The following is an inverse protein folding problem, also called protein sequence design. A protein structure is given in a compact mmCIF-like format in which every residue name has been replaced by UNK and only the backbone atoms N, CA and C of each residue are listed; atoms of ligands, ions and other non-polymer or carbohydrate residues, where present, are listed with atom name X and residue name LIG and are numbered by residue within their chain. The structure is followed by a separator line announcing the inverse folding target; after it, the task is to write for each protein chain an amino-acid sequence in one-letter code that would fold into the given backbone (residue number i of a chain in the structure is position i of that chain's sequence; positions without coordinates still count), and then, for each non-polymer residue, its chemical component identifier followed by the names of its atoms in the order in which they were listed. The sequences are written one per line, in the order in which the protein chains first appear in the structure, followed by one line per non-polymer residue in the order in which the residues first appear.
data_IF_943044775644
#
_entry.id   IF_943044775644
#
_cell.length_a   1.000
_cell.length_b   1.000
_cell.length_c   1.000
_cell.angle_alpha   90.00
_cell.angle_beta   90.00
_cell.angle_gamma   90.00
#
_symmetry.space_group_name_H-M   'P 1'
#
loop_
_entity.id
_entity.type
_entity.pdbx_description
1 polymer ?
#
# COMPACT_ATOMS: atom_id res chain seq x y z
N UNK A 1 -16.50 11.73 -17.74
CA UNK A 1 -16.79 10.52 -17.58
C UNK A 1 -15.71 10.78 -16.60
N UNK A 2 -15.87 10.47 -14.90
CA UNK A 2 -15.10 9.81 -14.16
C UNK A 2 -13.96 9.16 -14.55
N UNK A 3 -13.00 8.77 -14.45
CA UNK A 3 -12.28 7.82 -14.53
C UNK A 3 -12.25 6.86 -13.72
N UNK A 4 -12.45 5.33 -13.19
CA UNK A 4 -12.35 4.75 -12.11
C UNK A 4 -10.93 3.95 -12.51
N UNK A 5 -9.97 4.33 -10.90
CA UNK A 5 -8.69 3.23 -10.85
C UNK A 5 -8.90 2.09 -10.67
N UNK A 6 -9.89 1.72 -9.58
CA UNK A 6 -10.22 0.16 -9.39
C UNK A 6 -12.20 -0.07 -9.20
N UNK A 7 -12.60 -1.01 -10.03
CA UNK A 7 -13.55 -1.84 -9.61
C UNK A 7 -13.76 -3.05 -9.41
N UNK A 8 -14.31 -3.32 -8.18
CA UNK A 8 -14.82 -4.38 -7.70
C UNK A 8 -16.83 -4.54 -7.47
N UNK A 9 -16.82 -5.37 -8.20
CA UNK A 9 -18.75 -6.10 -8.29
C UNK A 9 -18.60 -7.51 -7.96
N UNK A 10 -19.58 -7.18 -6.84
CA UNK A 10 -20.50 -8.54 -6.05
C UNK A 10 -19.18 -9.43 -5.63
N UNK A 11 -17.66 -9.01 -5.16
CA UNK A 11 -16.73 -9.86 -4.67
C UNK A 11 -17.24 -10.58 -3.89
N UNK A 12 -17.21 -11.52 -4.07
CA UNK A 12 -17.40 -12.98 -2.99
C UNK A 12 -16.45 -14.06 -3.14
N UNK A 13 -15.29 -14.01 -1.52
CA UNK A 13 -14.42 -14.79 -1.17
C UNK A 13 -14.36 -15.95 -0.05
N UNK A 14 -14.54 -17.17 -0.42
CA UNK A 14 -14.52 -18.57 0.65
C UNK A 14 -13.47 -19.07 0.64
N UNK A 15 -13.24 -19.14 2.16
CA UNK A 15 -11.93 -20.49 1.96
C UNK A 15 -12.44 -21.40 2.87
N UNK A 16 -12.72 -22.64 2.37
CA UNK A 16 -13.80 -23.86 2.67
C UNK A 16 -14.65 -23.05 2.89
N UNK A 17 -15.48 -23.32 4.19
CA UNK A 17 -16.85 -23.22 4.72
C UNK A 17 -16.94 -21.60 4.91
N UNK A 18 -15.93 -21.26 5.04
CA UNK A 18 -16.35 -19.30 5.79
C UNK A 18 -16.40 -18.37 4.70
N UNK A 19 -17.20 -17.58 4.66
CA UNK A 19 -17.39 -16.73 3.87
C UNK A 19 -16.61 -15.10 4.27
N UNK A 20 -15.43 -15.05 3.76
CA UNK A 20 -14.44 -13.83 4.53
C UNK A 20 -14.88 -12.31 3.38
N UNK A 21 -15.45 -12.55 2.53
CA UNK A 21 -15.84 -11.72 1.40
C UNK A 21 -17.37 -11.39 0.90
N UNK A 22 -18.47 -11.27 1.22
CA UNK A 22 -19.68 -11.33 1.20
C UNK A 22 -20.29 -10.56 -0.11
N UNK A 23 -20.89 -10.73 -1.32
CA UNK A 23 -20.77 -9.76 -2.19
C UNK A 23 -20.59 -8.32 -1.94
N UNK A 24 -19.56 -8.07 -2.24
CA UNK A 24 -18.72 -6.60 -1.61
C UNK A 24 -18.22 -5.88 -3.35
N UNK A 25 -18.91 -4.60 -3.21
CA UNK A 25 -18.61 -3.76 -3.76
C UNK A 25 -18.17 -2.21 -3.81
N UNK A 26 -17.28 -1.63 -4.53
CA UNK A 26 -16.65 -0.36 -4.12
C UNK A 26 -15.89 -0.07 -5.85
N UNK A 27 -16.00 1.16 -5.87
CA UNK A 27 -15.38 2.05 -6.96
C UNK A 27 -14.07 2.75 -6.10
N UNK A 28 -13.43 3.24 -6.51
CA UNK A 28 -11.95 4.57 -6.97
C UNK A 28 -11.63 5.14 -8.14
N UNK A 29 -12.38 6.25 -7.89
CA UNK A 29 -12.13 7.09 -8.67
C UNK A 29 -10.20 7.52 -8.57
N UNK A 30 -10.13 7.84 -10.15
CA UNK A 30 -8.52 8.14 -10.85
C UNK A 30 -7.89 9.76 -9.33
N UNK A 31 -6.66 9.22 -8.94
CA UNK A 31 -6.42 10.58 -8.58
C UNK A 31 -6.99 10.76 -6.83
N UNK A 32 -7.61 10.31 -6.14
CA UNK A 32 -8.87 10.16 -5.16
C UNK A 32 -8.08 8.94 -3.81
N UNK A 33 -8.20 9.75 -2.72
CA UNK A 33 -8.30 8.57 -1.61
C UNK A 33 -9.40 7.85 -1.13
N UNK A 34 -9.29 6.78 -1.14
CA UNK A 34 -10.60 6.00 -0.64
C UNK A 34 -9.99 5.23 0.39
N UNK A 35 -10.28 5.71 1.42
CA UNK A 35 -10.44 4.59 3.22
C UNK A 35 -11.52 3.75 3.47
N UNK A 36 -10.92 2.46 3.59
CA UNK A 36 -11.82 1.47 4.11
C UNK A 36 -11.69 1.22 5.77
N UNK A 37 -13.07 1.07 6.38
CA UNK A 37 -12.85 1.11 7.88
C UNK A 37 -13.57 -0.31 8.13
N UNK A 38 -12.75 -1.01 9.34
CA UNK A 38 -13.25 -2.18 9.75
C UNK A 38 -12.64 -2.88 10.75
N UNK A 39 -13.12 -2.94 11.88
CA UNK A 39 -12.31 -3.83 12.97
C UNK A 39 -11.73 -5.19 12.08
N UNK A 40 -10.51 -5.25 13.26
CA UNK A 40 -9.39 -6.75 12.49
C UNK A 40 -9.91 -7.72 12.24
N UNK A 41 -9.97 -8.27 11.54
CA UNK A 41 -10.43 -10.09 11.16
C UNK A 41 -11.87 -9.26 10.00
N UNK A 42 -11.95 -7.90 9.41
CA UNK A 42 -13.73 -8.06 8.74
C UNK A 42 -13.05 -8.36 7.04
N UNK A 43 -12.14 -8.65 6.73
CA UNK A 43 -11.61 -9.09 5.31
C UNK A 43 -10.52 -8.00 4.69
N UNK A 44 -10.78 -6.89 5.23
CA UNK A 44 -10.21 -5.73 4.60
C UNK A 44 -8.63 -6.28 3.80
N UNK A 45 -7.85 -6.72 4.57
CA UNK A 45 -6.53 -7.64 4.11
C UNK A 45 -7.09 -8.27 2.69
N UNK A 46 -7.94 -9.34 3.11
CA UNK A 46 -8.30 -10.08 2.24
C UNK A 46 -8.96 -9.72 0.33
N UNK A 47 -9.13 -8.19 0.81
CA UNK A 47 -10.32 -7.24 -0.30
C UNK A 47 -8.74 -7.16 -1.33
N UNK A 48 -7.97 -6.39 -0.16
CA UNK A 48 -6.63 -5.72 -1.01
C UNK A 48 -5.98 -6.98 -1.51
N UNK A 49 -5.76 -7.84 -0.85
CA UNK A 49 -5.21 -8.84 -2.12
C UNK A 49 -5.59 -9.72 -3.25
N UNK A 50 -7.24 -9.95 -3.07
CA UNK A 50 -7.77 -10.54 -4.48
C UNK A 50 -7.66 -8.86 -4.89
N UNK A 51 -7.63 -7.93 -4.85
CA UNK A 51 -7.43 -6.28 -5.71
C UNK A 51 -5.99 -6.63 -6.27
N UNK A 52 -5.11 -7.20 -5.63
CA UNK A 52 -3.69 -7.40 -5.95
C UNK A 52 -3.48 -8.41 -6.91
N UNK A 53 -4.90 -9.53 -7.08
CA UNK A 53 -4.70 -10.92 -7.55
C UNK A 53 -3.33 -11.66 -7.11
N UNK A 54 -3.47 -11.92 -5.66
CA UNK A 54 -2.72 -12.47 -4.89
C UNK A 54 -3.21 -13.79 -4.38
N UNK A 55 -4.96 -13.24 -3.96
CA UNK A 55 -5.52 -14.33 -4.12
C UNK A 55 -6.92 -14.41 -5.03
N UNK A 56 -7.67 -15.19 -5.50
CA UNK A 56 -8.61 -15.84 -6.41
C UNK A 56 -10.05 -15.44 -5.57
N UNK A 57 -10.89 -14.72 -6.44
CA UNK A 57 -12.22 -14.55 -5.76
C UNK A 57 -13.45 -15.83 -6.34
N UNK A 58 -13.95 -16.21 -6.02
CA UNK A 58 -15.03 -17.00 -5.74
C UNK A 58 -16.00 -16.73 -6.63
N UNK A 59 -17.18 -15.53 -6.36
CA UNK A 59 -17.52 -14.88 -7.28
C UNK A 59 -17.55 -13.04 -7.51
N UNK A 60 -18.22 -12.75 -9.07
CA UNK A 60 -18.00 -11.31 -9.15
C UNK A 60 -17.00 -10.88 -9.54
N UNK A 61 -16.17 -9.92 -10.00
CA UNK A 61 -15.32 -9.21 -10.87
C UNK A 61 -14.33 -7.99 -10.09
N UNK A 62 -13.29 -8.15 -10.83
CA UNK A 62 -12.41 -6.88 -10.25
C UNK A 62 -11.67 -5.79 -11.30
N UNK A 63 -11.95 -4.55 -12.21
CA UNK A 63 -11.02 -4.37 -12.70
C UNK A 63 -10.27 -3.40 -12.47
N UNK A 64 -8.72 -3.54 -12.77
CA UNK A 64 -7.93 -3.11 -12.05
C UNK A 64 -6.37 -3.12 -13.52
N UNK A 65 -5.84 -1.93 -13.51
CA UNK A 65 -4.46 -2.22 -14.26
C UNK A 65 -3.79 -2.93 -12.88
N UNK A 66 -3.01 -4.43 -13.16
CA UNK A 66 -2.31 -4.54 -11.99
C UNK A 66 -0.82 -4.34 -11.80
N UNK A 67 -0.33 -3.59 -13.21
CA UNK A 67 0.95 -3.08 -13.74
C UNK A 67 0.98 -1.93 -12.54
N UNK A 68 0.19 -1.18 -12.35
CA UNK A 68 -0.18 0.00 -11.96
C UNK A 68 -0.79 0.18 -10.31
N UNK A 69 -0.49 -0.98 -9.99
CA UNK A 69 -0.66 -1.32 -8.62
C UNK A 69 0.87 -1.43 -7.81
N UNK A 70 0.99 -0.46 -6.66
CA UNK A 70 2.25 -0.17 -5.87
C UNK A 70 1.28 -0.86 -4.13
N UNK A 71 1.83 -1.81 -3.47
CA UNK A 71 1.20 -2.33 -2.51
C UNK A 71 1.79 -2.77 -1.25
N UNK A 72 1.40 -1.74 0.17
CA UNK A 72 1.89 -2.44 1.50
C UNK A 72 0.38 -2.85 2.03
N UNK A 73 0.71 -4.67 1.92
CA UNK A 73 -0.22 -5.81 2.81
C UNK A 73 0.63 -6.20 3.81
N UNK A 74 0.04 -6.17 5.01
CA UNK A 74 0.85 -6.51 6.41
C UNK A 74 1.74 -5.85 6.55
N UNK A 75 3.19 -6.46 7.34
CA UNK A 75 4.52 -6.05 7.42
C UNK A 75 5.48 -6.20 6.32
N UNK A 76 6.00 -5.08 5.66
CA UNK A 76 6.98 -5.34 4.51
C UNK A 76 8.31 -6.17 5.04
N UNK A 77 8.76 -7.29 4.77
CA UNK A 77 9.96 -8.11 4.15
C UNK A 77 10.82 -7.69 4.26
N UNK A 78 11.35 -6.38 4.62
CA UNK A 78 12.61 -6.10 4.58
C UNK A 78 13.65 -7.27 4.99
N UNK A 79 14.92 -6.99 4.58
CA UNK A 79 16.13 -8.00 5.36
C UNK A 79 16.62 -6.90 6.12
N UNK A 80 16.39 -6.88 7.35
CA UNK A 80 17.18 -6.31 8.44
C UNK A 80 18.59 -6.16 8.68
N UNK A 81 19.43 -7.04 7.98
CA UNK A 81 21.06 -6.61 8.09
C UNK A 81 21.08 -5.46 7.47
N UNK A 82 20.33 -5.49 5.66
CA UNK A 82 20.94 -4.14 4.64
C UNK A 82 20.08 -2.93 5.16
N UNK A 83 20.75 -1.97 4.60
CA UNK A 83 20.31 -0.97 4.37
C UNK A 83 18.85 -0.70 3.87
N UNK A 84 17.79 0.62 3.85
CA UNK A 84 17.10 1.06 3.22
C UNK A 84 17.14 1.39 1.84
N UNK A 85 18.01 1.87 1.24
CA UNK A 85 18.96 1.73 -0.16
C UNK A 85 19.07 0.37 -0.81
N UNK A 86 19.79 -0.61 0.00
CA UNK A 86 20.15 -1.94 -0.38
C UNK A 86 18.32 -2.75 -0.83
N UNK A 87 17.85 -2.36 0.03
CA UNK A 87 16.46 -3.35 0.26
C UNK A 87 15.88 -3.04 -1.29
N UNK A 88 15.45 -1.96 -1.24
CA UNK A 88 14.98 -1.42 -2.26
C UNK A 88 15.65 -1.25 -3.83
N UNK A 89 16.87 -1.35 -4.11
CA UNK A 89 18.01 -1.97 -4.85
C UNK A 89 17.61 -3.33 -5.34
N UNK A 90 17.70 -4.37 -4.44
CA UNK A 90 17.51 -5.62 -4.25
C UNK A 90 16.07 -5.85 -4.95
N UNK A 91 15.06 -4.91 -4.55
CA UNK A 91 13.44 -5.19 -5.21
C UNK A 91 13.96 -4.63 -6.69
N UNK A 92 14.24 -3.03 -7.10
CA UNK A 92 14.61 -2.85 -8.28
C UNK A 92 14.59 -3.98 -8.91
N UNK A 93 16.08 -4.83 -8.89
CA UNK A 93 16.91 -5.86 -9.54
C UNK A 93 15.32 -6.96 -9.96
N UNK A 94 15.01 -7.25 -8.66
CA UNK A 94 13.76 -8.41 -8.61
C UNK A 94 12.83 -8.27 -9.86
N UNK A 95 12.47 -7.11 -9.95
CA UNK A 95 11.41 -6.57 -11.06
C UNK A 95 11.95 -6.09 -12.12
N UNK A 96 13.72 -6.30 -12.76
CA UNK A 96 14.06 -6.21 -14.15
C UNK A 96 13.74 -4.21 -14.27
N UNK A 97 13.82 -4.18 -13.74
CA UNK A 97 13.63 -2.11 -13.23
C UNK A 97 15.20 -1.88 -12.75
N UNK A 98 16.25 -1.79 -13.58
CA UNK A 98 17.40 -1.08 -13.06
C UNK A 98 17.64 0.13 -12.96
N UNK A 99 16.79 0.85 -13.82
CA UNK A 99 16.98 2.48 -13.85
C UNK A 99 16.10 3.01 -12.62
N UNK A 100 15.70 2.45 -11.42
CA UNK A 100 15.34 3.24 -10.41
C UNK A 100 15.80 4.16 -9.86
N UNK A 101 15.49 5.89 -10.15
CA UNK A 101 16.81 6.22 -8.91
C UNK A 101 15.78 6.33 -7.63
N UNK A 102 16.63 5.64 -7.14
CA UNK A 102 16.46 4.78 -5.35
C UNK A 102 16.49 6.01 -4.32
N UNK A 103 17.67 7.15 -4.68
CA UNK A 103 17.62 8.05 -4.01
C UNK A 103 16.58 9.44 -3.75
N UNK A 104 15.64 9.73 -4.90
CA UNK A 104 14.66 10.64 -5.28
C UNK A 104 13.33 9.71 -4.56
N UNK A 105 13.24 8.45 -4.45
CA UNK A 105 12.49 7.77 -3.51
C UNK A 105 12.43 7.40 -2.60
N UNK A 106 13.47 7.72 -2.12
CA UNK A 106 13.93 7.70 -0.68
C UNK A 106 14.00 9.32 -0.19
N UNK A 107 13.66 9.96 -0.70
CA UNK A 107 13.69 11.83 -0.70
C UNK A 107 12.02 11.62 -0.38
N UNK A 108 11.26 11.22 -1.42
CA UNK A 108 9.87 11.28 -1.31
C UNK A 108 9.39 11.03 0.18
N UNK A 109 9.89 10.12 0.89
CA UNK A 109 9.38 9.17 1.82
C UNK A 109 10.14 9.48 2.74
N UNK A 110 10.79 11.02 2.56
CA UNK A 110 12.00 11.27 4.03
C UNK A 110 12.59 10.70 4.95
N UNK A 111 13.47 9.32 3.58
CA UNK A 111 14.48 8.54 4.30
C UNK A 111 15.51 8.75 4.03
N UNK A 112 15.96 9.95 3.20
CA UNK A 112 17.28 10.24 2.68
C UNK A 112 18.61 10.21 3.15
N UNK A 113 18.73 10.84 4.53
CA UNK A 113 19.54 10.61 5.97
C UNK A 113 19.76 9.33 6.24
N UNK A 114 18.64 8.52 5.97
CA UNK A 114 18.66 7.08 6.39
C UNK A 114 18.95 6.09 5.41
N UNK A 115 18.51 6.60 4.69
CA UNK A 115 18.89 5.21 3.26
C UNK A 115 20.25 4.54 3.71
N UNK A 116 21.18 4.61 4.45
CA UNK A 116 22.05 3.55 4.54
C UNK A 116 22.03 3.13 6.04
N UNK A 117 21.40 3.21 6.68
CA UNK A 117 20.94 2.67 7.95
C UNK A 117 20.66 1.38 8.22
N UNK A 118 20.85 0.52 8.67
CA UNK A 118 20.34 -0.86 8.39
C UNK A 118 18.70 -1.17 8.94
N UNK A 119 17.67 -1.71 8.37
CA UNK A 119 16.35 -1.22 8.75
C UNK A 119 16.20 -2.39 9.54
N UNK A 120 16.99 -3.32 10.61
CA UNK A 120 17.05 -3.62 11.64
C UNK A 120 17.03 -2.71 12.98
N UNK A 121 17.61 -1.24 12.66
CA UNK A 121 17.98 -0.19 13.53
C UNK A 121 16.73 0.97 13.23
N UNK A 122 15.52 0.52 12.10
CA UNK A 122 14.40 1.30 12.06
C UNK A 122 13.34 1.67 12.36
N UNK A 123 12.65 2.85 12.85
CA UNK A 123 11.37 3.04 13.86
C UNK A 123 10.68 2.32 13.17
N UNK A 124 9.26 2.30 13.89
CA UNK A 124 8.08 1.48 13.26
C UNK A 124 8.01 2.79 11.77
N UNK A 125 7.66 3.80 12.20
CA UNK A 125 7.55 4.79 11.49
C UNK A 125 8.49 4.77 9.67
N UNK A 126 9.53 4.83 9.87
CA UNK A 126 10.83 4.41 9.37
C UNK A 126 10.81 3.21 8.43
N UNK A 127 9.94 2.19 9.01
CA UNK A 127 9.95 1.06 8.17
C UNK A 127 8.30 0.82 6.94
N UNK A 128 7.58 1.87 7.96
CA UNK A 128 6.53 1.71 7.05
C UNK A 128 6.50 2.65 5.92
N UNK A 129 7.25 3.88 6.37
CA UNK A 129 8.11 5.00 5.10
C UNK A 129 8.76 4.52 4.21
N UNK A 130 9.84 3.16 4.30
CA UNK A 130 10.29 2.66 3.41
C UNK A 130 9.31 1.62 2.10
N UNK A 131 7.95 0.88 3.51
CA UNK A 131 7.08 0.66 2.01
C UNK A 131 6.71 1.17 1.32
N UNK A 132 6.02 2.18 2.29
CA UNK A 132 5.86 3.40 1.00
C UNK A 132 6.89 3.74 -0.71
N UNK A 133 8.54 3.73 0.08
CA UNK A 133 9.16 3.71 -0.96
C UNK A 133 9.02 2.71 -1.50
N UNK A 134 9.12 0.74 -1.21
CA UNK A 134 8.88 0.46 -2.05
C UNK A 134 7.57 0.33 -3.23
N UNK A 135 6.56 0.69 -2.79
CA UNK A 135 5.02 0.29 -3.21
C UNK A 135 5.13 1.85 -4.75
N UNK A 136 5.85 3.22 -4.67
CA UNK A 136 5.86 3.79 -5.54
C UNK A 136 7.15 3.37 -6.45
N UNK A 137 8.22 3.06 -6.05
CA UNK A 137 9.48 2.97 -6.90
C UNK A 137 9.38 2.61 -7.98
N UNK A 138 8.58 2.14 -8.56
CA UNK A 138 8.22 2.06 -10.07
C UNK A 138 7.09 3.29 -11.05
N UNK A 139 6.86 3.74 -9.93
CA UNK A 139 6.35 5.08 -10.12
C UNK A 139 4.91 4.59 -10.37
N UNK A 140 4.09 3.44 -9.60
CA UNK A 140 2.48 3.16 -10.01
C UNK A 140 1.79 4.11 -9.62
N UNK A 141 0.67 4.47 -10.43
CA UNK A 141 -0.20 5.01 -10.27
C UNK A 141 -1.63 4.35 -9.21
N UNK A 142 -1.25 3.25 -8.50
CA UNK A 142 -2.42 3.15 -8.17
C UNK A 142 -1.81 2.51 -6.75
N UNK A 143 -1.75 3.09 -5.33
CA UNK A 143 -1.44 2.16 -4.24
C UNK A 143 -2.03 1.97 -3.36
N UNK A 144 -2.25 0.77 -2.95
CA UNK A 144 -2.73 0.11 -1.69
C UNK A 144 -2.29 -0.06 -0.74
N UNK A 145 -2.93 0.50 0.30
CA UNK A 145 -2.04 0.51 1.90
C UNK A 145 -3.14 -0.13 3.10
N UNK A 146 -2.12 -1.10 3.22
CA UNK A 146 -3.00 -1.76 4.36
C UNK A 146 -2.60 -1.47 5.76
N UNK A 147 -3.27 -0.80 6.82
CA UNK A 147 -3.39 -0.36 8.45
C UNK A 147 -1.96 0.11 8.12
N UNK A 148 -1.69 1.26 7.30
CA UNK A 148 -0.26 2.16 7.27
C UNK A 148 0.40 3.13 8.20
N UNK A 149 -0.85 3.36 8.98
CA UNK A 149 -0.61 4.19 10.71
C UNK A 149 -0.21 3.12 11.70
N UNK A 150 -0.58 2.05 11.84
CA UNK A 150 -1.05 1.23 12.95
C UNK A 150 0.84 0.96 13.59
N UNK A 151 0.24 0.90 15.00
CA UNK A 151 1.49 1.31 15.77
C UNK A 151 2.55 2.24 15.92
N UNK A 152 1.67 3.34 15.00
CA UNK A 152 2.98 4.66 14.77
C UNK A 152 2.18 5.55 16.23
N UNK A 153 3.28 6.40 16.72
CA UNK A 153 2.93 7.90 17.68
C UNK A 153 1.84 8.59 17.00
N UNK A 154 1.49 9.44 17.28
CA UNK A 154 0.62 10.63 16.84
C UNK A 154 1.59 11.76 15.78
N UNK A 155 2.84 11.85 15.78
CA UNK A 155 3.62 12.69 14.94
C UNK A 155 3.91 11.98 13.86
N UNK A 156 4.59 10.32 14.36
CA UNK A 156 4.38 9.45 13.07
C UNK A 156 3.01 9.71 12.01
N UNK A 157 1.88 9.42 12.84
CA UNK A 157 0.56 9.45 11.99
C UNK A 157 0.48 10.28 11.00
N UNK A 158 0.80 12.04 11.65
CA UNK A 158 0.80 13.14 10.68
C UNK A 158 1.77 13.02 9.67
N UNK A 159 2.81 12.55 10.05
CA UNK A 159 3.98 12.40 9.13
C UNK A 159 3.21 11.12 7.94
N UNK A 160 3.10 10.24 8.08
CA UNK A 160 2.60 9.26 7.43
C UNK A 160 1.28 9.58 6.62
N UNK A 161 -0.02 10.66 7.07
CA UNK A 161 -0.70 11.34 6.59
C UNK A 161 0.03 12.36 5.53
N UNK A 162 0.87 13.33 5.99
CA UNK A 162 1.18 13.84 5.43
C UNK A 162 1.50 13.48 3.74
N UNK A 163 2.25 12.44 3.92
CA UNK A 163 3.01 11.65 2.88
C UNK A 163 2.01 11.06 1.68
N UNK A 164 1.10 10.20 2.53
CA UNK A 164 -0.37 10.20 1.84
C UNK A 164 -0.69 11.45 0.65
N UNK A 165 -1.15 11.95 0.87
CA UNK A 165 -1.86 13.45 1.46
C UNK A 165 -0.80 13.58 -0.35
N UNK A 166 0.48 14.25 -0.28
CA UNK A 166 1.66 14.33 -1.05
C UNK A 166 1.33 13.68 -2.39
N UNK A 167 1.19 11.97 -2.18
CA UNK A 167 1.23 11.16 -3.74
C UNK A 167 -0.05 11.48 -4.22
N UNK A 168 -1.37 11.69 -3.47
CA UNK A 168 -2.06 12.05 -4.06
C UNK A 168 -2.51 13.01 -4.51
N UNK A 169 -1.37 14.22 -4.70
CA UNK A 169 -1.48 15.29 -5.23
C UNK A 169 -0.85 15.45 -6.29
N UNK A 170 0.51 14.59 -5.97
CA UNK A 170 1.14 13.98 -7.52
C UNK A 170 -0.05 13.31 -8.63
N UNK A 171 -1.21 13.20 -8.40
CA UNK A 171 -2.14 12.34 -8.76
C UNK A 171 -2.58 10.64 -9.00
N UNK A 172 -1.42 10.54 -7.84
CA UNK A 172 -1.95 9.23 -7.50
C UNK A 172 -3.18 8.44 -6.92
N UNK A 173 -4.02 7.63 -7.23
CA UNK A 173 -5.18 6.87 -6.72
C UNK A 173 -4.85 6.10 -5.29
N UNK A 174 -5.16 6.26 -4.13
CA UNK A 174 -4.96 5.87 -2.92
C UNK A 174 -6.23 5.00 -2.24
N UNK A 175 -5.85 3.51 -2.05
CA UNK A 175 -6.97 3.09 -1.21
C UNK A 175 -6.12 2.19 0.09
N UNK A 176 -6.60 3.24 0.99
CA UNK A 176 -5.98 2.40 2.52
C UNK A 176 -7.11 1.68 3.21
N UNK A 177 -6.73 0.85 3.91
CA UNK A 177 -7.39 0.52 5.19
C UNK A 177 -7.22 1.13 6.54
N UNK A 178 -7.85 1.01 7.37
CA UNK A 178 -7.95 0.98 8.84
C UNK A 178 -9.10 0.31 9.89
N UNK A 179 -8.46 0.19 10.92
CA UNK A 179 -9.29 -0.18 12.03
C UNK A 179 -9.86 1.13 13.29
N UNK A 180 -8.78 2.66 12.79
CA UNK A 180 -9.20 3.57 13.44
C UNK A 180 -10.06 4.81 12.16
N UNK A 181 -11.23 5.10 12.79
CA UNK A 181 -11.81 6.43 11.96
C UNK A 181 -11.01 7.46 11.29
N UNK A 182 -10.30 8.28 12.87
CA UNK A 182 -9.42 9.20 12.67
C UNK A 182 -8.13 8.94 11.62
N UNK A 183 -7.89 7.83 11.38
CA UNK A 183 -6.47 7.65 10.29
C UNK A 183 -6.81 7.97 9.44
N UNK A 184 -8.38 7.70 8.60
CA UNK A 184 -8.82 8.15 7.27
C UNK A 184 -9.29 9.71 7.07
N UNK A 185 -10.00 10.53 8.51
CA UNK A 185 -9.99 11.90 8.40
C UNK A 185 -9.28 12.63 8.17
#
# INVERSE_FOLDING_TARGET
MDKMAIIVRNVTKKFGNVTVLDNVSLQVKKGTICGIIGRNGSGKTVLFKCICGLLQINEGSILVDKKEIGAIIEEPGFLKQYSGKQNLRLLASMSGKENIDIEKVLKVVGLECAGRKKVGKYSMGMRQRLGIAQAIMENQSILILDEPMNGLDNKGVDEIRKLILNLKKEGRSIILASHNREDIQ
#
